data_IF_663699327998
#
_entry.id   IF_663699327998
#
_cell.length_a   1.000
_cell.length_b   1.000
_cell.length_c   1.000
_cell.angle_alpha   90.00
_cell.angle_beta   90.00
_cell.angle_gamma   90.00
#
_symmetry.space_group_name_H-M   'P 1'
#
loop_
_entity.id
_entity.type
_entity.pdbx_description
1 polymer ?
#
# COMPACT_ATOMS: atom_id res chain seq x y z
N UNK A 1 4.52 -16.21 -17.03
CA UNK A 1 4.79 -16.15 -15.74
C UNK A 1 4.84 -17.30 -14.79
N UNK A 2 2.60 -17.34 -15.03
CA UNK A 2 2.25 -18.18 -14.14
C UNK A 2 2.42 -19.92 -14.04
N UNK A 3 2.86 -20.07 -16.03
CA UNK A 3 3.53 -21.84 -15.76
C UNK A 3 4.54 -21.87 -15.54
N UNK A 4 5.67 -20.58 -15.65
CA UNK A 4 6.86 -21.01 -14.83
C UNK A 4 6.79 -21.10 -13.16
N UNK A 5 6.15 -20.20 -12.76
CA UNK A 5 5.90 -20.32 -11.21
C UNK A 5 5.34 -21.77 -11.14
N UNK A 6 4.45 -22.31 -11.84
CA UNK A 6 4.28 -23.52 -11.32
C UNK A 6 4.88 -24.78 -11.50
N UNK A 7 5.73 -24.78 -12.51
CA UNK A 7 7.43 -25.15 -12.43
C UNK A 7 8.30 -25.36 -11.75
N UNK A 8 8.01 -24.43 -11.30
CA UNK A 8 9.30 -24.14 -10.00
C UNK A 8 8.94 -24.66 -8.94
N UNK A 9 7.66 -24.32 -8.58
CA UNK A 9 7.46 -24.73 -7.05
C UNK A 9 7.17 -26.26 -7.35
N UNK A 10 6.87 -27.27 -8.46
CA UNK A 10 7.08 -28.95 -8.58
C UNK A 10 8.31 -29.55 -8.75
N UNK A 11 9.23 -28.44 -9.31
CA UNK A 11 10.62 -28.67 -9.14
C UNK A 11 11.18 -28.73 -7.79
N UNK A 12 11.14 -27.64 -7.01
CA UNK A 12 11.52 -27.57 -5.67
C UNK A 12 10.77 -28.54 -4.85
N UNK A 13 9.73 -29.30 -4.85
CA UNK A 13 8.60 -30.35 -4.01
C UNK A 13 9.71 -31.74 -4.75
N UNK A 14 10.12 -32.11 -6.18
CA UNK A 14 10.64 -33.55 -6.43
C UNK A 14 12.00 -33.30 -5.47
N UNK A 15 12.59 -31.87 -5.40
CA UNK A 15 14.28 -31.78 -5.08
C UNK A 15 14.39 -32.26 -3.63
N UNK A 16 12.92 -32.28 -2.95
CA UNK A 16 12.97 -32.47 -1.35
C UNK A 16 13.46 -33.77 -0.92
N UNK A 17 13.42 -34.81 -1.94
CA UNK A 17 14.04 -36.24 -1.67
C UNK A 17 13.61 -36.83 -0.25
N UNK A 18 11.89 -36.81 -0.16
CA UNK A 18 11.59 -36.93 0.95
C UNK A 18 11.44 -36.30 2.36
N UNK A 19 12.01 -35.00 2.11
CA UNK A 19 11.31 -34.24 2.82
C UNK A 19 10.29 -33.20 2.68
N UNK A 20 9.11 -32.31 3.42
CA UNK A 20 8.10 -31.78 2.95
C UNK A 20 8.62 -30.78 1.84
N UNK A 21 7.77 -30.66 1.08
CA UNK A 21 8.01 -29.86 -0.40
C UNK A 21 7.22 -28.15 0.44
N UNK A 22 7.15 -27.64 -0.64
CA UNK A 22 6.68 -25.96 -0.38
C UNK A 22 5.16 -26.22 -0.01
N UNK A 23 5.51 -25.50 1.55
CA UNK A 23 4.35 -25.63 2.35
C UNK A 23 3.49 -24.44 2.05
N UNK A 24 4.07 -23.26 1.62
CA UNK A 24 3.74 -21.68 1.73
C UNK A 24 4.37 -21.28 0.09
N UNK A 25 3.77 -20.63 -0.14
CA UNK A 25 3.86 -19.08 -0.99
C UNK A 25 3.84 -17.96 -0.31
N UNK A 26 4.33 -16.81 -0.29
CA UNK A 26 4.98 -15.78 0.34
C UNK A 26 5.19 -14.75 -1.18
N UNK A 27 4.36 -13.95 -1.22
CA UNK A 27 4.55 -12.96 -2.77
C UNK A 27 3.89 -11.50 -2.49
N UNK A 28 4.25 -10.63 -3.11
CA UNK A 28 3.71 -9.62 -3.01
C UNK A 28 2.21 -8.79 -3.45
N UNK A 29 1.42 -8.75 -3.06
CA UNK A 29 0.13 -8.50 -3.14
C UNK A 29 -0.20 -7.62 -5.08
N UNK A 30 0.56 -7.01 -4.96
CA UNK A 30 1.00 -6.50 -6.76
C UNK A 30 0.85 -7.89 -7.62
N UNK A 31 1.62 -9.23 -7.05
CA UNK A 31 1.79 -9.98 -7.66
C UNK A 31 0.88 -11.35 -6.85
N UNK A 32 -0.73 -10.92 -6.98
CA UNK A 32 -1.30 -11.71 -5.98
C UNK A 32 -1.88 -12.90 -8.18
N UNK A 33 -1.12 -12.67 -8.76
CA UNK A 33 -1.60 -13.54 -9.90
C UNK A 33 -0.88 -14.95 -9.73
N UNK A 34 -0.37 -14.71 -8.53
CA UNK A 34 0.67 -16.39 -8.61
C UNK A 34 -0.16 -17.25 -7.20
N UNK A 35 -0.92 -16.34 -6.72
CA UNK A 35 -1.84 -17.18 -5.52
C UNK A 35 -2.90 -18.50 -6.34
N UNK A 36 -3.69 -17.82 -7.39
CA UNK A 36 -4.34 -19.09 -8.24
C UNK A 36 -3.54 -20.08 -8.51
N UNK A 37 -2.11 -20.15 -8.74
CA UNK A 37 -1.13 -21.17 -9.21
C UNK A 37 -0.87 -21.91 -7.67
N UNK A 38 -0.55 -21.31 -6.75
CA UNK A 38 -0.79 -21.86 -5.28
C UNK A 38 -1.68 -22.59 -5.14
N UNK A 39 -2.82 -22.06 -5.16
CA UNK A 39 -4.10 -22.58 -4.74
C UNK A 39 -4.04 -23.80 -5.72
N UNK A 40 -3.99 -24.04 -6.62
CA UNK A 40 -4.11 -25.09 -7.94
C UNK A 40 -3.31 -26.34 -7.43
N UNK A 41 -2.26 -25.95 -6.80
CA UNK A 41 -1.07 -26.76 -5.90
C UNK A 41 -1.31 -27.72 -4.71
N UNK A 42 -2.53 -26.76 -4.19
CA UNK A 42 -2.38 -27.27 -2.68
C UNK A 42 -1.76 -26.53 -1.86
N UNK A 43 -1.11 -25.64 -2.22
CA UNK A 43 0.30 -24.45 -1.47
C UNK A 43 -0.95 -23.54 -0.72
N UNK A 44 -0.54 -23.26 0.07
CA UNK A 44 -0.96 -22.60 1.11
C UNK A 44 -0.48 -20.58 0.78
N UNK A 45 -0.93 -19.73 0.78
CA UNK A 45 -0.85 -18.46 0.38
C UNK A 45 -0.81 -17.17 1.49
N UNK A 46 0.46 -16.28 1.53
CA UNK A 46 0.20 -15.29 2.19
C UNK A 46 0.54 -14.14 1.47
N UNK A 47 -0.31 -12.85 1.28
CA UNK A 47 0.32 -11.61 0.96
C UNK A 47 1.38 -10.86 1.52
N UNK A 48 2.54 -10.14 1.02
CA UNK A 48 2.70 -9.51 1.56
C UNK A 48 2.63 -7.76 0.74
N UNK A 49 2.06 -6.74 1.32
CA UNK A 49 1.88 -5.88 0.91
C UNK A 49 3.12 -4.93 1.72
N UNK A 50 3.93 -4.44 0.61
CA UNK A 50 5.28 -3.45 0.64
C UNK A 50 5.29 -2.35 1.02
N UNK A 51 3.89 -1.78 0.75
CA UNK A 51 3.21 -0.13 0.98
C UNK A 51 2.95 0.27 2.15
N UNK A 52 2.18 1.09 2.61
CA UNK A 52 1.61 1.41 3.98
C UNK A 52 0.07 0.58 3.88
N UNK A 53 -0.32 0.58 5.12
CA UNK A 53 -2.28 -0.36 5.37
C UNK A 53 -2.86 0.82 4.90
N UNK A 54 -2.82 2.26 4.42
CA UNK A 54 -3.37 3.09 4.19
C UNK A 54 -3.56 2.85 2.41
N UNK A 55 -2.82 2.72 1.93
CA UNK A 55 -2.44 2.81 0.58
C UNK A 55 -2.88 1.36 0.37
N UNK A 56 -3.04 0.05 0.92
CA UNK A 56 -3.73 -0.79 0.90
C UNK A 56 -4.92 -0.96 0.76
N UNK A 57 -5.41 0.12 1.81
CA UNK A 57 -7.36 0.16 1.82
C UNK A 57 -7.94 1.14 0.79
N UNK A 58 -6.84 1.64 0.31
CA UNK A 58 -7.09 2.63 -0.80
C UNK A 58 -7.78 1.53 -2.14
N UNK A 59 -6.62 0.64 -2.44
CA UNK A 59 -6.65 -0.30 -3.53
C UNK A 59 -7.90 -1.06 -3.27
N UNK A 60 -8.02 -2.01 -1.81
CA UNK A 60 -9.19 -2.88 -1.77
C UNK A 60 -10.44 -2.22 -1.78
N UNK A 61 -10.32 -0.57 -1.84
CA UNK A 61 -11.78 -0.16 -1.75
C UNK A 61 -12.65 0.63 -2.71
N UNK A 62 -11.54 0.28 -3.66
CA UNK A 62 -11.53 0.79 -5.37
C UNK A 62 -13.24 0.43 -5.42
N UNK A 63 -13.74 -0.62 -5.29
CA UNK A 63 -15.15 -0.40 -5.72
C UNK A 63 -16.31 -0.01 -4.90
N UNK A 64 -15.67 0.58 -3.35
CA UNK A 64 -16.92 1.57 -3.05
C UNK A 64 -16.41 3.06 -3.11
N UNK A 65 -15.29 3.63 -3.35
CA UNK A 65 -14.81 5.22 -4.04
C UNK A 65 -15.98 4.91 -5.27
N UNK A 66 -15.78 4.09 -6.18
CA UNK A 66 -16.55 4.28 -7.49
C UNK A 66 -18.26 4.23 -7.33
N UNK A 67 -18.32 3.80 -6.38
CA UNK A 67 -20.16 3.66 -5.74
C UNK A 67 -20.29 4.50 -4.79
N UNK A 68 -19.39 5.58 -4.27
CA UNK A 68 -19.73 7.08 -3.67
C UNK A 68 -19.08 7.52 -4.28
N UNK A 69 -19.03 7.65 -5.48
CA UNK A 69 -18.68 8.70 -7.08
C UNK A 69 -17.42 9.24 -6.47
N UNK A 70 -16.48 8.58 -5.89
CA UNK A 70 -14.84 9.66 -5.82
C UNK A 70 -14.12 8.83 -6.93
N UNK A 71 -14.87 8.03 -7.95
CA UNK A 71 -14.16 7.32 -8.59
C UNK A 71 -14.65 6.96 -9.98
N UNK A 72 -14.90 7.03 -11.40
CA UNK A 72 -15.17 6.47 -12.50
C UNK A 72 -14.57 4.76 -12.23
N UNK A 73 -15.56 4.30 -13.07
CA UNK A 73 -15.05 2.83 -13.42
C UNK A 73 -13.75 2.54 -14.34
N UNK A 74 -13.11 3.90 -14.81
CA UNK A 74 -11.61 3.55 -14.83
C UNK A 74 -10.30 4.49 -13.89
N UNK A 75 -11.01 4.17 -12.84
CA UNK A 75 -9.86 4.82 -11.59
C UNK A 75 -9.83 6.39 -11.71
N UNK A 76 -10.62 7.36 -12.66
CA UNK A 76 -10.07 8.72 -12.82
C UNK A 76 -11.10 9.36 -11.49
N UNK A 77 -10.68 10.35 -10.92
CA UNK A 77 -11.33 11.30 -10.06
C UNK A 77 -12.73 11.66 -10.45
N UNK A 78 -13.67 11.77 -10.10
CA UNK A 78 -15.48 12.36 -10.72
C UNK A 78 -15.43 13.51 -10.25
N UNK A 79 -14.91 14.12 -9.26
CA UNK A 79 -14.43 15.23 -8.60
C UNK A 79 -12.91 15.58 -8.03
N UNK A 80 -12.88 16.59 -8.11
CA UNK A 80 -11.47 17.44 -7.45
C UNK A 80 -11.56 17.47 -5.63
N UNK A 81 -10.88 17.11 -5.02
CA UNK A 81 -11.00 17.37 -3.62
C UNK A 81 -10.69 16.06 -2.46
N UNK A 82 -11.41 16.60 -1.23
CA UNK A 82 -11.52 15.86 -0.24
C UNK A 82 -12.27 14.51 -0.27
N UNK A 83 -11.22 12.97 -0.37
CA UNK A 83 -12.23 11.74 0.22
C UNK A 83 -11.38 11.65 1.62
N UNK A 84 -12.32 10.47 1.98
CA UNK A 84 -11.81 9.75 3.44
C UNK A 84 -12.21 7.90 3.13
N UNK A 85 -11.25 7.51 3.37
CA UNK A 85 -11.74 6.05 3.10
C UNK A 85 -12.87 5.18 3.95
N UNK A 86 -12.67 5.97 5.61
CA UNK A 86 -13.79 6.00 6.47
C UNK A 86 -13.81 7.20 7.43
N UNK A 87 -14.95 7.66 8.32
CA UNK A 87 -14.96 8.68 8.90
C UNK A 87 -14.32 8.32 10.01
N UNK A 88 -13.86 9.46 10.35
CA UNK A 88 -13.25 9.78 11.91
C UNK A 88 -12.04 8.92 11.75
N UNK A 89 -12.05 7.80 11.41
CA UNK A 89 -10.61 6.96 11.56
C UNK A 89 -9.61 7.16 10.53
N UNK A 90 -9.81 7.42 9.17
CA UNK A 90 -8.83 7.70 8.36
C UNK A 90 -8.61 9.19 7.68
N UNK A 91 -7.59 9.55 7.53
CA UNK A 91 -7.03 11.25 7.11
C UNK A 91 -7.92 11.67 5.56
N UNK A 92 -8.38 12.63 6.09
CA UNK A 92 -8.50 13.42 4.97
C UNK A 92 -7.64 12.75 3.38
N UNK A 93 -8.38 12.26 2.26
CA UNK A 93 -7.22 12.27 0.97
C UNK A 93 -7.98 13.52 -0.07
N UNK A 94 -6.61 14.15 -0.71
CA UNK A 94 -6.74 14.64 -2.03
C UNK A 94 -7.25 13.72 -3.13
N UNK A 95 -7.86 13.52 -3.68
CA UNK A 95 -8.06 12.56 -5.19
C UNK A 95 -7.40 13.13 -6.08
N UNK A 96 -6.67 14.35 -6.21
CA UNK A 96 -5.34 14.37 -6.81
C UNK A 96 -4.06 13.37 -6.47
N UNK A 97 -4.09 13.15 -5.71
CA UNK A 97 -3.01 12.26 -4.93
C UNK A 97 -3.31 10.87 -5.10
N UNK A 98 -4.32 10.20 -5.67
CA UNK A 98 -4.53 8.69 -6.14
C UNK A 98 -3.80 8.26 -6.74
N UNK A 99 -2.69 7.00 -5.99
CA UNK A 99 -1.49 6.77 -6.03
C UNK A 99 -1.15 6.31 -7.83
N UNK A 100 -2.28 5.67 -8.07
CA UNK A 100 -2.19 5.16 -9.79
C UNK A 100 -2.24 6.34 -10.81
N UNK A 101 -2.78 7.05 -10.66
CA UNK A 101 -3.01 8.58 -11.31
C UNK A 101 -1.79 9.42 -11.20
N UNK A 102 -0.70 8.84 -10.02
CA UNK A 102 0.47 9.24 -10.05
C UNK A 102 1.67 8.96 -10.44
N UNK A 103 1.20 7.68 -10.49
CA UNK A 103 2.20 6.34 -11.04
C UNK A 103 2.46 6.36 -12.28
N UNK A 104 4.42 6.39 -12.48
CA UNK A 104 4.81 6.48 -14.12
C UNK A 104 4.48 7.75 -14.89
N UNK A 105 4.45 7.07 -16.03
CA UNK A 105 4.14 7.85 -17.04
C UNK A 105 2.57 7.70 -17.52
N UNK A 106 1.76 8.79 -17.66
CA UNK A 106 0.27 8.96 -17.99
C UNK A 106 0.03 8.36 -19.00
N UNK A 107 0.59 7.35 -19.83
CA UNK A 107 -0.32 6.42 -20.54
C UNK A 107 -0.34 5.25 -20.31
N UNK A 108 0.68 4.79 -19.25
CA UNK A 108 0.92 3.48 -18.79
C UNK A 108 0.25 3.55 -17.29
N UNK A 109 -0.70 4.74 -16.83
CA UNK A 109 -1.81 4.43 -15.81
C UNK A 109 -2.55 4.12 -15.75
N UNK A 110 -3.79 3.64 -16.68
CA UNK A 110 -4.62 3.15 -17.52
C UNK A 110 -4.12 1.36 -17.05
N UNK A 111 -2.96 0.48 -17.14
CA UNK A 111 -2.68 -0.43 -17.38
C UNK A 111 -2.17 -0.67 -15.43
N UNK A 112 -2.15 -0.06 -15.19
CA UNK A 112 -1.79 0.27 -13.51
C UNK A 112 -3.02 -0.19 -12.98
N UNK A 113 -3.81 0.63 -13.18
CA UNK A 113 -5.17 0.80 -12.65
C UNK A 113 -5.92 -0.79 -12.83
N UNK A 114 -5.85 -1.38 -13.99
CA UNK A 114 -6.29 -2.78 -14.45
C UNK A 114 -5.39 -3.89 -13.95
N UNK A 115 -4.25 -3.54 -13.41
CA UNK A 115 -3.65 -4.89 -12.95
C UNK A 115 -3.52 -4.51 -11.88
N UNK A 116 -3.76 -3.59 -10.64
CA UNK A 116 -4.72 -3.63 -9.04
C UNK A 116 -5.89 -4.27 -9.42
N UNK A 117 -7.07 -3.70 -9.96
CA UNK A 117 -8.27 -5.09 -10.25
C UNK A 117 -7.55 -6.16 -10.41
N UNK A 118 -7.35 -6.51 -11.33
CA UNK A 118 -7.01 -7.90 -11.28
C UNK A 118 -5.91 -8.77 -9.87
N UNK A 119 -4.93 -7.94 -9.27
CA UNK A 119 -4.34 -8.12 -8.07
C UNK A 119 -5.52 -8.52 -6.70
N UNK A 120 -6.19 -7.46 -6.86
CA UNK A 120 -7.54 -7.63 -5.74
C UNK A 120 -8.34 -8.42 -5.70
N UNK A 121 -9.15 -8.93 -7.30
CA UNK A 121 -9.79 -10.16 -7.21
C UNK A 121 -8.98 -11.62 -6.87
N UNK A 122 -7.60 -11.53 -6.69
CA UNK A 122 -6.99 -12.78 -6.28
C UNK A 122 -6.68 -12.33 -4.87
N UNK A 123 -6.84 -11.04 -4.43
CA UNK A 123 -5.77 -11.02 -2.82
C UNK A 123 -6.72 -12.28 -1.66
N UNK A 124 -7.69 -12.44 -1.93
CA UNK A 124 -8.71 -13.27 -1.03
C UNK A 124 -8.75 -15.18 -0.93
N UNK A 125 -7.11 -15.17 -2.29
CA UNK A 125 -7.00 -16.61 -1.98
C UNK A 125 -5.54 -16.91 -1.20
N UNK A 126 -5.01 -15.68 -0.72
CA UNK A 126 -4.14 -15.33 0.40
C UNK A 126 -4.90 -15.70 1.74
N UNK A 127 -4.60 -16.35 2.68
CA UNK A 127 -4.87 -16.52 4.04
C UNK A 127 -4.49 -15.28 4.96
N UNK A 128 -3.77 -14.68 4.45
CA UNK A 128 -3.20 -13.47 5.52
C UNK A 128 -2.68 -12.42 4.68
N UNK A 129 -2.51 -11.17 4.51
CA UNK A 129 -1.64 -10.61 4.16
C UNK A 129 -1.06 -9.40 5.16
N UNK A 130 0.56 -9.57 5.34
CA UNK A 130 1.23 -9.23 5.90
C UNK A 130 1.50 -7.81 5.28
N UNK A 131 1.06 -6.65 5.97
CA UNK A 131 1.61 -5.24 6.00
C UNK A 131 2.97 -4.76 5.79
N UNK A 132 3.43 -4.36 5.73
CA UNK A 132 5.20 -3.21 5.45
C UNK A 132 4.46 -1.83 6.56
N UNK A 133 3.71 -2.03 7.71
CA UNK A 133 3.68 -1.02 8.43
C UNK A 133 2.95 -1.83 10.09
N UNK A 134 2.88 -0.38 11.25
CA UNK A 134 2.34 -0.59 12.59
C UNK A 134 1.52 -0.62 12.66
N UNK A 135 0.83 -0.90 13.74
CA UNK A 135 -0.59 -0.35 14.32
C UNK A 135 -0.44 1.06 14.93
N UNK A 136 0.66 1.46 15.68
CA UNK A 136 0.70 2.68 16.12
C UNK A 136 0.62 3.62 15.14
N UNK A 137 1.36 3.46 14.18
CA UNK A 137 1.40 4.63 12.78
C UNK A 137 0.27 4.55 11.93
N UNK A 138 -0.89 3.49 11.67
CA UNK A 138 -1.70 3.94 10.80
C UNK A 138 -3.08 3.14 11.71
N UNK A 139 -3.09 3.46 12.68
CA UNK A 139 -4.65 2.41 13.41
C UNK A 139 -5.94 2.81 13.04
N UNK A 140 -6.43 3.96 12.34
CA UNK A 140 -7.32 3.70 11.35
C UNK A 140 -7.22 2.72 9.98
N UNK A 141 -6.21 2.96 9.85
CA UNK A 141 -6.25 1.98 8.40
C UNK A 141 -6.30 0.39 8.75
N UNK A 142 -5.50 -0.31 9.65
CA UNK A 142 -6.19 -1.38 10.23
C UNK A 142 -7.31 -1.51 10.86
N UNK A 143 -8.12 -0.95 11.42
CA UNK A 143 -9.10 -1.16 11.70
C UNK A 143 -10.22 -1.07 10.54
N UNK A 144 -10.18 -0.82 9.47
CA UNK A 144 -10.55 -1.37 7.79
C UNK A 144 -10.40 -2.80 7.92
N UNK A 145 -9.74 -3.19 8.36
CA UNK A 145 -9.85 -4.93 8.06
C UNK A 145 -10.26 -5.66 9.55
N UNK A 146 -10.82 -5.84 9.58
CA UNK A 146 -11.76 -6.68 10.96
C UNK A 146 -11.51 -8.17 10.84
N UNK A 147 -11.48 -8.70 10.01
CA UNK A 147 -11.39 -10.41 9.73
C UNK A 147 -9.93 -10.75 8.79
N UNK A 148 -9.40 -9.93 7.93
CA UNK A 148 -8.13 -10.06 7.06
C UNK A 148 -6.70 -9.65 8.23
N UNK A 149 -5.96 -10.76 7.97
CA UNK A 149 -4.78 -10.96 8.82
C UNK A 149 -3.85 -9.80 8.26
N UNK A 150 -4.21 -8.66 8.37
CA UNK A 150 -3.39 -7.26 8.01
C UNK A 150 -2.66 -7.19 9.37
N UNK A 151 -1.50 -8.37 9.65
CA UNK A 151 -0.48 -8.38 10.23
C UNK A 151 0.25 -7.10 9.97
N UNK A 152 1.31 -6.77 10.91
CA UNK A 152 2.20 -5.53 11.18
C UNK A 152 3.58 -6.53 11.35
N UNK A 153 4.55 -6.15 10.07
CA UNK A 153 5.57 -6.56 9.97
C UNK A 153 6.68 -6.19 10.84
N UNK A 154 7.32 -7.50 12.19
CA UNK A 154 8.32 -7.49 12.80
C UNK A 154 9.11 -6.54 12.84
N UNK A 155 8.62 -5.18 13.18
CA UNK A 155 9.35 -4.16 13.73
C UNK A 155 10.45 -3.86 15.31
N UNK A 156 11.38 -4.85 14.62
CA UNK A 156 12.17 -4.36 16.36
C UNK A 156 11.55 -2.62 17.28
N UNK A 157 11.83 -2.65 18.21
CA UNK A 157 11.05 -2.13 19.43
C UNK A 157 12.15 -0.31 18.85
N UNK A 158 13.55 -1.04 18.60
CA UNK A 158 14.18 0.50 17.98
C UNK A 158 14.05 0.87 16.60
N UNK A 159 13.14 0.44 15.82
CA UNK A 159 12.74 0.47 14.43
C UNK A 159 11.51 1.11 14.80
N UNK A 160 10.72 0.74 15.51
CA UNK A 160 8.87 1.07 15.49
C UNK A 160 9.68 2.52 16.59
N UNK A 161 10.17 2.99 17.43
CA UNK A 161 10.37 4.09 18.23
C UNK A 161 11.19 4.91 16.91
N UNK A 162 12.31 4.77 16.45
CA UNK A 162 12.63 5.55 14.96
C UNK A 162 11.37 6.54 14.17
N UNK A 163 10.91 5.18 14.09
CA UNK A 163 9.45 5.10 13.06
C UNK A 163 8.42 6.40 13.82
N UNK A 164 8.23 6.16 14.99
CA UNK A 164 6.80 7.22 15.81
C UNK A 164 8.27 8.53 15.91
N UNK A 165 8.99 8.31 16.21
CA UNK A 165 10.13 9.80 16.44
C UNK A 165 9.81 10.84 14.71
N UNK A 166 10.33 9.77 13.63
CA UNK A 166 9.90 10.23 12.60
C UNK A 166 8.63 10.91 12.08
N UNK A 167 7.99 10.41 12.18
CA UNK A 167 5.97 10.77 12.35
C UNK A 167 6.27 11.92 12.76
N UNK A 168 6.91 12.25 14.51
CA UNK A 168 5.99 13.21 14.87
C UNK A 168 6.94 14.47 14.43
N UNK A 169 8.22 14.08 13.99
CA UNK A 169 9.06 15.55 13.32
C UNK A 169 8.43 15.58 12.09
N UNK A 170 7.55 15.14 11.31
CA UNK A 170 6.96 15.09 9.91
C UNK A 170 5.18 15.71 10.46
N UNK A 171 4.84 15.29 11.32
CA UNK A 171 3.52 16.11 11.83
C UNK A 171 4.04 17.56 11.78
N UNK A 172 4.97 17.89 12.99
CA UNK A 172 5.05 19.05 13.10
C UNK A 172 5.44 20.24 12.21
N UNK A 173 6.16 19.36 11.19
CA UNK A 173 6.82 20.23 10.14
C UNK A 173 5.95 20.73 8.83
N UNK A 174 4.44 19.95 9.19
CA UNK A 174 3.28 20.12 7.72
C UNK A 174 2.91 21.71 9.27
N UNK A 175 2.34 20.93 10.18
CA UNK A 175 1.45 22.25 11.19
C UNK A 175 2.19 23.79 11.23
N UNK A 176 3.53 23.50 11.82
CA UNK A 176 3.74 24.50 12.15
C UNK A 176 4.77 25.47 11.30
N UNK A 177 5.71 24.44 10.05
CA UNK A 177 6.71 24.98 8.68
C UNK A 177 7.46 24.73 9.62
N UNK A 178 8.04 23.51 8.41
CA UNK A 178 9.47 22.92 8.99
C UNK A 178 10.75 23.87 9.12
N UNK A 179 12.03 23.41 9.68
CA UNK A 179 13.28 23.84 9.23
C UNK A 179 13.46 24.35 7.29
N UNK A 180 12.95 23.88 6.51
CA UNK A 180 13.15 24.25 5.10
C UNK A 180 12.48 25.49 5.08
N UNK A 181 11.18 25.71 5.83
CA UNK A 181 10.01 26.89 5.57
C UNK A 181 10.57 28.13 5.59
N UNK A 182 10.99 27.66 6.96
CA UNK A 182 11.78 28.94 8.39
C UNK A 182 13.26 29.31 6.98
N UNK A 183 13.98 28.37 6.88
CA UNK A 183 15.24 28.87 6.00
C UNK A 183 14.84 29.65 4.74
N UNK A 184 13.57 28.88 3.99
CA UNK A 184 13.31 29.76 2.87
C UNK A 184 12.63 31.10 3.14
N UNK A 185 11.88 31.63 4.05
CA UNK A 185 11.55 32.80 4.71
C UNK A 185 12.64 33.38 5.58
N UNK A 186 13.50 33.30 5.66
CA UNK A 186 14.59 33.94 5.91
C UNK A 186 15.43 33.90 5.12
N UNK A 187 15.08 33.73 3.86
CA UNK A 187 16.21 33.57 2.37
C UNK A 187 15.69 34.99 1.88
N UNK A 188 14.23 35.03 1.88
CA UNK A 188 13.17 35.58 1.59
C UNK A 188 13.11 36.96 1.94
N UNK A 189 13.30 37.14 3.49
CA UNK A 189 13.56 38.20 4.21
C UNK A 189 14.79 38.98 3.53
N UNK A 190 16.04 38.10 3.21
CA UNK A 190 17.49 38.80 3.25
C UNK A 190 17.25 38.88 1.86
N UNK A 191 16.73 38.65 0.73
CA UNK A 191 16.54 39.53 -0.20
C UNK A 191 15.70 40.95 -0.43
N UNK A 192 14.71 40.69 0.52
CA UNK A 192 13.96 42.23 0.43
C UNK A 192 15.03 42.85 1.27
N UNK A 193 15.76 42.81 2.40
CA UNK A 193 16.17 43.63 3.12
C UNK A 193 17.61 44.01 2.83
N UNK A 194 18.06 43.19 1.45
CA UNK A 194 19.45 43.93 0.49
C UNK A 194 18.82 44.87 -0.45
N UNK A 195 17.96 45.25 -0.54
CA UNK A 195 17.28 46.59 -1.92
C UNK A 195 17.06 47.96 -1.39
N UNK A 196 17.79 47.72 -0.14
CA UNK A 196 17.77 49.44 0.60
C UNK A 196 19.58 50.34 0.05
#
# INVERSE_FOLDING_TARGET
MPGELEKLIVRIGVAAQGGEGVSWLIADVNMAWSFPVAKKLGVRAAGFCPSSAAMFATRIKIPELIRDGVLDEDGWPKRRGAFQLAPATMPVMDTAEISWNRAGDPTGQPFIFQLILRNNAATHLAETVVCNSMQELEPGAFALFPGVVVEELLGGADTKARALALRDVARRAIDVGGSSRRNLRRFVDLLQGSAS
#
